data_IF_397812201248
#
_entry.id   IF_397812201248
#
_cell.length_a   1.000
_cell.length_b   1.000
_cell.length_c   1.000
_cell.angle_alpha   90.00
_cell.angle_beta   90.00
_cell.angle_gamma   90.00
#
_symmetry.space_group_name_H-M   'P 1'
#
loop_
_entity.id
_entity.type
_entity.pdbx_description
1 polymer ?
#
# COMPACT_ATOMS: atom_id res chain seq x y z
N UNK A 1 -16.44 1.63 -8.98
CA UNK A 1 -16.45 2.96 -8.31
C UNK A 1 -15.46 2.80 -6.75
N UNK A 2 -14.16 2.87 -6.35
CA UNK A 2 -13.57 2.62 -5.07
C UNK A 2 -13.68 4.12 -4.17
N UNK A 3 -13.67 3.77 -3.41
CA UNK A 3 -13.84 4.84 -1.92
C UNK A 3 -12.52 4.49 -0.96
N UNK A 4 -11.62 5.12 -1.18
CA UNK A 4 -10.24 4.73 0.12
C UNK A 4 -11.32 4.93 1.49
N UNK A 5 -11.46 4.11 2.54
CA UNK A 5 -12.06 4.49 4.03
C UNK A 5 -10.94 4.05 5.05
N UNK A 6 -10.96 5.57 5.81
CA UNK A 6 -10.05 5.55 7.06
C UNK A 6 -11.12 5.10 8.33
N UNK A 7 -10.34 3.90 9.15
CA UNK A 7 -10.85 3.66 10.27
C UNK A 7 -10.36 3.94 11.34
N UNK A 8 -10.86 5.52 12.42
CA UNK A 8 -10.07 5.35 13.41
C UNK A 8 -10.86 5.00 14.55
N UNK A 9 -9.88 3.94 15.66
CA UNK A 9 -10.33 3.03 16.55
C UNK A 9 -10.52 3.96 17.74
N UNK A 10 -11.35 4.88 18.16
CA UNK A 10 -11.82 5.25 19.21
C UNK A 10 -12.09 4.42 20.07
N UNK A 11 -11.49 4.07 20.97
CA UNK A 11 -11.74 3.21 22.53
C UNK A 11 -12.09 4.68 23.52
N UNK A 12 -12.90 4.90 23.47
CA UNK A 12 -13.83 5.55 25.02
C UNK A 12 -15.17 5.72 24.86
N UNK A 13 -16.20 5.06 24.51
CA UNK A 13 -17.80 5.70 24.70
C UNK A 13 -18.53 3.37 25.06
N UNK A 14 -18.91 4.06 25.68
CA UNK A 14 -19.96 3.19 26.29
C UNK A 14 -21.32 2.89 25.59
N UNK A 15 -21.62 1.86 25.44
CA UNK A 15 -22.67 1.35 24.77
C UNK A 15 -24.05 2.57 24.25
N UNK A 16 -23.92 2.30 23.38
CA UNK A 16 -25.49 2.91 22.84
C UNK A 16 -25.77 4.11 21.80
N UNK A 17 -24.04 4.05 20.96
CA UNK A 17 -24.09 5.68 19.93
C UNK A 17 -23.89 4.96 18.45
N UNK A 18 -24.64 5.34 17.77
CA UNK A 18 -24.93 5.16 16.05
C UNK A 18 -23.34 5.72 15.53
N UNK A 19 -22.71 4.92 14.86
CA UNK A 19 -21.19 5.57 14.03
C UNK A 19 -22.00 6.68 13.36
N UNK A 20 -21.05 7.92 13.77
CA UNK A 20 -21.05 8.98 13.15
C UNK A 20 -19.60 9.27 12.55
N UNK A 21 -19.86 9.04 11.05
CA UNK A 21 -18.65 9.05 9.60
C UNK A 21 -18.11 10.55 9.94
N UNK A 22 -16.99 10.99 10.04
CA UNK A 22 -16.36 12.18 10.07
C UNK A 22 -15.31 12.37 8.78
N UNK A 23 -16.13 13.15 7.99
CA UNK A 23 -14.60 13.38 7.32
C UNK A 23 -13.51 14.52 7.98
N UNK A 24 -12.32 13.54 7.96
CA UNK A 24 -11.31 14.68 8.63
C UNK A 24 -10.36 15.73 7.31
N UNK A 25 -11.34 17.25 7.73
CA UNK A 25 -10.48 18.05 6.91
C UNK A 25 -8.82 18.20 7.18
N UNK A 26 -7.98 18.83 6.05
CA UNK A 26 -7.09 18.98 6.40
C UNK A 26 -6.60 20.53 6.75
N UNK A 27 -6.08 20.91 7.66
CA UNK A 27 -5.80 22.34 8.06
C UNK A 27 -4.84 22.67 8.68
N UNK A 28 -3.60 22.94 7.92
CA UNK A 28 -2.65 23.78 7.62
C UNK A 28 -1.10 23.48 8.84
N UNK A 29 -0.37 22.72 8.49
CA UNK A 29 0.89 23.36 8.63
C UNK A 29 1.41 23.88 10.64
N UNK A 30 2.15 22.62 11.23
CA UNK A 30 2.81 23.23 11.83
C UNK A 30 3.49 21.63 12.63
N UNK A 31 4.96 21.52 12.62
CA UNK A 31 5.65 19.80 12.74
C UNK A 31 5.99 19.86 14.29
N UNK A 32 5.18 19.84 15.24
CA UNK A 32 5.65 19.41 16.59
C UNK A 32 6.23 18.41 16.98
N UNK A 33 7.73 18.46 17.20
CA UNK A 33 8.11 16.80 17.18
C UNK A 33 7.96 16.47 18.83
N UNK A 34 7.26 15.44 19.07
CA UNK A 34 6.70 14.63 19.70
C UNK A 34 7.99 13.91 20.54
N UNK A 35 8.06 13.81 21.46
CA UNK A 35 9.07 13.29 22.18
C UNK A 35 8.76 11.70 22.42
N UNK A 36 9.70 10.74 21.96
CA UNK A 36 9.41 9.55 21.88
C UNK A 36 9.90 8.70 23.44
N UNK A 37 8.85 8.26 23.86
CA UNK A 37 8.96 7.21 25.27
C UNK A 37 7.50 6.29 25.54
N UNK A 38 6.68 6.47 24.55
CA UNK A 38 5.71 5.87 25.04
C UNK A 38 4.72 4.92 23.84
N UNK A 39 5.39 4.54 23.02
CA UNK A 39 4.96 3.38 21.70
C UNK A 39 3.89 2.95 22.26
N UNK A 40 2.51 3.63 22.58
CA UNK A 40 1.06 2.97 22.34
C UNK A 40 0.54 2.35 21.15
N UNK A 41 0.79 1.03 21.35
CA UNK A 41 0.32 0.23 19.47
C UNK A 41 -1.41 0.22 19.29
N UNK A 42 -1.58 1.11 19.76
CA UNK A 42 -3.42 1.52 19.70
C UNK A 42 -4.07 2.30 18.54
N UNK A 43 -2.85 3.28 18.11
CA UNK A 43 -3.49 4.05 17.36
C UNK A 43 -2.69 3.89 15.69
N UNK A 44 -1.94 2.88 15.46
CA UNK A 44 -1.65 2.59 13.66
C UNK A 44 -2.98 2.47 12.68
N UNK A 45 -2.79 3.46 11.94
CA UNK A 45 -3.39 3.21 10.39
C UNK A 45 -3.06 2.05 9.76
N UNK A 46 -4.60 1.33 9.32
CA UNK A 46 -4.69 0.39 8.75
C UNK A 46 -4.74 0.70 7.22
N UNK A 47 -4.21 0.54 6.31
CA UNK A 47 -4.13 0.40 4.68
C UNK A 47 -4.84 -1.05 4.27
N UNK A 48 -6.19 -0.70 3.77
CA UNK A 48 -7.07 -2.21 3.43
C UNK A 48 -7.40 -2.12 1.55
N UNK A 49 -7.14 -3.08 1.29
CA UNK A 49 -7.66 -3.01 -0.33
C UNK A 49 -9.01 -3.54 -0.45
N UNK A 50 -9.71 -2.92 -1.16
CA UNK A 50 -11.39 -3.01 -1.67
C UNK A 50 -11.09 -4.30 -2.61
N UNK A 51 -10.93 -6.03 -2.53
CA UNK A 51 -10.96 -7.04 -2.93
C UNK A 51 -12.50 -7.86 -2.39
N UNK A 52 -12.66 -8.55 -3.75
CA UNK A 52 -13.58 -9.85 -2.72
C UNK A 52 -13.13 -10.83 -1.67
N UNK A 53 -13.55 -11.40 -0.96
CA UNK A 53 -12.84 -12.45 -0.08
C UNK A 53 -12.28 -13.55 -0.97
N UNK A 54 -13.02 -13.95 -2.24
CA UNK A 54 -12.09 -14.74 -2.90
C UNK A 54 -11.05 -14.38 -3.67
N UNK A 55 -11.25 -13.17 -4.24
CA UNK A 55 -10.07 -12.35 -5.10
C UNK A 55 -9.32 -12.20 -4.12
N UNK A 56 -9.42 -11.76 -2.76
CA UNK A 56 -8.20 -11.55 -1.74
C UNK A 56 -7.62 -12.61 -1.70
N UNK A 57 -8.39 -13.84 -1.17
CA UNK A 57 -7.64 -14.79 -0.57
C UNK A 57 -6.95 -15.65 -2.03
N UNK A 58 -6.99 -15.49 -3.46
CA UNK A 58 -6.47 -16.52 -4.38
C UNK A 58 -5.09 -15.21 -4.60
N UNK A 59 -5.13 -13.88 -4.51
CA UNK A 59 -4.06 -13.30 -4.60
C UNK A 59 -3.30 -13.27 -3.55
N UNK A 60 -3.51 -13.64 -2.32
CA UNK A 60 -2.46 -13.72 -1.08
C UNK A 60 -2.15 -15.02 -1.14
N UNK A 61 -2.70 -15.80 -1.95
CA UNK A 61 -2.01 -17.04 -2.43
C UNK A 61 -1.17 -17.69 -3.40
N UNK A 62 -1.10 -16.58 -4.51
CA UNK A 62 0.21 -16.35 -5.40
C UNK A 62 1.49 -15.39 -4.72
N UNK A 63 1.19 -14.53 -3.99
CA UNK A 63 2.21 -14.06 -3.15
C UNK A 63 2.94 -15.35 -2.58
N UNK A 64 3.04 -16.39 -2.26
CA UNK A 64 3.81 -17.56 -1.67
C UNK A 64 4.21 -18.18 -2.68
N UNK A 65 4.13 -18.08 -4.05
CA UNK A 65 4.98 -18.81 -4.91
C UNK A 65 5.75 -17.93 -5.84
N UNK A 66 6.57 -18.10 -6.26
CA UNK A 66 7.77 -17.69 -7.16
C UNK A 66 7.67 -16.88 -8.25
N UNK A 67 7.49 -15.49 -8.26
CA UNK A 67 7.57 -14.78 -9.51
C UNK A 67 7.89 -14.80 -10.42
N UNK A 68 7.70 -14.54 -11.51
CA UNK A 68 8.15 -14.18 -12.94
C UNK A 68 9.10 -13.20 -13.20
N UNK A 69 8.96 -12.14 -12.34
CA UNK A 69 9.90 -10.88 -12.23
C UNK A 69 10.37 -10.49 -11.21
N UNK A 70 11.07 -9.86 -11.13
CA UNK A 70 12.01 -9.09 -9.99
C UNK A 70 12.77 -7.53 -10.11
N UNK A 71 11.70 -6.88 -9.05
CA UNK A 71 12.16 -5.97 -8.82
C UNK A 71 13.69 -5.26 -7.93
N UNK A 72 14.25 -4.77 -8.38
CA UNK A 72 15.48 -4.28 -7.79
C UNK A 72 15.73 -3.05 -7.27
N UNK A 73 15.46 -2.63 -6.07
CA UNK A 73 15.24 -1.32 -5.11
C UNK A 73 16.79 -1.28 -4.17
N UNK A 74 16.85 0.08 -3.80
CA UNK A 74 18.50 0.70 -3.35
C UNK A 74 18.84 -0.58 -2.53
N UNK A 75 18.31 -1.48 -1.76
CA UNK A 75 18.90 -2.17 -0.54
C UNK A 75 18.44 -3.81 -0.46
N UNK A 76 17.87 -3.99 -2.11
CA UNK A 76 17.57 -5.57 -2.54
C UNK A 76 16.72 -5.67 -3.53
N UNK A 77 16.27 -7.09 -3.16
CA UNK A 77 14.90 -7.30 -4.50
C UNK A 77 13.87 -8.05 -4.07
N UNK A 78 12.62 -7.74 -4.67
CA UNK A 78 11.46 -8.52 -4.56
C UNK A 78 10.92 -9.31 -5.44
N UNK A 79 10.50 -10.26 -5.50
CA UNK A 79 9.97 -11.19 -6.35
C UNK A 79 8.15 -10.74 -6.43
N UNK A 80 8.18 -10.72 -7.60
CA UNK A 80 6.57 -10.76 -8.02
C UNK A 80 5.96 -11.26 -9.63
N UNK A 81 4.80 -11.58 -9.57
CA UNK A 81 4.12 -12.06 -10.74
C UNK A 81 3.78 -10.51 -11.80
N UNK A 82 4.36 -10.75 -12.92
CA UNK A 82 4.07 -9.67 -13.43
C UNK A 82 2.11 -9.34 -14.14
N UNK A 83 1.65 -10.01 -14.21
CA UNK A 83 0.08 -10.16 -14.02
C UNK A 83 -0.18 -9.28 -13.18
N UNK A 84 0.34 -9.21 -11.95
CA UNK A 84 -0.48 -8.44 -11.03
C UNK A 84 0.12 -7.22 -10.77
N UNK A 85 1.03 -6.99 -11.35
CA UNK A 85 2.04 -5.67 -11.30
C UNK A 85 1.58 -4.88 -12.00
N UNK A 86 1.18 -4.95 -13.30
CA UNK A 86 0.39 -4.77 -14.37
C UNK A 86 -1.08 -4.69 -13.93
N UNK A 87 -1.49 -5.10 -13.55
CA UNK A 87 -3.06 -5.16 -13.10
C UNK A 87 -3.23 -3.71 -12.29
N UNK A 88 -2.05 -3.45 -11.15
CA UNK A 88 -2.22 -2.22 -10.45
C UNK A 88 -1.38 -1.31 -10.23
N UNK A 89 -0.70 -1.10 -12.19
CA UNK A 89 0.16 -0.12 -12.08
C UNK A 89 0.12 0.33 -13.59
N UNK A 90 -0.33 1.39 -14.02
CA UNK A 90 0.06 1.97 -15.09
C UNK A 90 1.80 1.96 -15.59
N UNK A 91 2.84 2.12 -14.82
CA UNK A 91 4.33 2.31 -14.70
C UNK A 91 4.54 0.86 -15.36
N UNK A 92 4.42 -0.39 -14.54
CA UNK A 92 4.27 -1.70 -14.55
C UNK A 92 3.71 -2.01 -15.78
N UNK A 93 2.64 -1.96 -16.19
CA UNK A 93 2.13 -2.03 -17.60
C UNK A 93 3.20 -1.61 -18.77
N UNK A 94 3.05 -0.48 -18.37
CA UNK A 94 4.09 0.70 -19.34
C UNK A 94 5.89 -0.19 -19.89
N UNK A 95 6.44 -0.50 -18.67
CA UNK A 95 7.31 -1.08 -18.40
C UNK A 95 7.53 -2.78 -18.86
N UNK A 96 6.59 -3.53 -18.37
CA UNK A 96 6.97 -5.30 -18.50
C UNK A 96 5.77 -5.45 -19.63
N UNK A 97 4.96 -4.64 -20.43
CA UNK A 97 4.49 -5.24 -21.56
C UNK A 97 5.24 -5.15 -22.78
N UNK A 98 6.17 -5.11 -22.46
CA UNK A 98 7.21 -4.45 -24.15
C UNK A 98 8.23 -5.89 -23.34
N UNK A 99 8.47 -6.31 -22.49
CA UNK A 99 9.40 -7.29 -22.24
C UNK A 99 9.40 -8.64 -22.58
N UNK A 100 9.76 -9.48 -23.60
CA UNK A 100 9.54 -10.39 -23.96
C UNK A 100 10.71 -11.63 -23.04
N UNK A 101 11.56 -10.89 -22.88
CA UNK A 101 12.58 -11.84 -21.93
C UNK A 101 12.28 -12.70 -20.60
N UNK A 102 12.34 -13.74 -20.99
CA UNK A 102 12.02 -14.64 -19.03
C UNK A 102 12.86 -14.48 -18.14
N UNK A 103 12.40 -13.92 -17.39
CA UNK A 103 12.81 -13.08 -15.84
C UNK A 103 13.19 -11.43 -16.08
N UNK A 104 11.87 -10.94 -16.49
CA UNK A 104 11.42 -9.22 -16.25
C UNK A 104 12.17 -8.77 -15.13
N UNK A 105 12.98 -7.60 -15.08
CA UNK A 105 13.71 -7.25 -14.40
C UNK A 105 13.38 -5.57 -14.25
N UNK A 106 12.78 -5.23 -13.31
CA UNK A 106 12.82 -3.62 -12.92
C UNK A 106 13.65 -3.01 -11.92
N UNK A 107 14.51 -2.16 -12.88
CA UNK A 107 15.44 -0.98 -11.69
C UNK A 107 14.44 -0.21 -10.98
N UNK A 108 14.36 -0.30 -9.30
CA UNK A 108 14.02 1.67 -8.74
C UNK A 108 14.90 1.66 -7.62
N UNK A 109 16.26 2.23 -8.10
CA UNK A 109 16.91 2.52 -6.88
C UNK A 109 16.69 3.22 -6.27
N UNK A 110 15.68 4.25 -6.38
CA UNK A 110 15.18 5.48 -5.63
C UNK A 110 13.98 5.09 -5.12
N UNK A 111 13.63 3.18 -4.48
CA UNK A 111 12.86 3.47 -3.94
C UNK A 111 13.43 2.36 -2.49
N UNK A 112 13.29 2.13 -1.41
CA UNK A 112 13.44 1.22 -0.42
C UNK A 112 12.50 0.08 -0.30
N UNK A 113 13.32 -0.65 -0.05
CA UNK A 113 12.36 -2.18 -0.36
C UNK A 113 12.11 -2.55 0.10
N UNK A 114 11.89 -2.16 1.87
CA UNK A 114 10.57 -1.74 2.46
C UNK A 114 9.60 -1.51 2.21
N UNK A 115 9.30 -0.42 1.82
CA UNK A 115 8.06 0.13 1.06
C UNK A 115 7.55 0.06 -0.25
N UNK A 116 8.70 -0.91 -1.15
CA UNK A 116 8.15 -2.12 -2.27
C UNK A 116 7.40 -3.23 -1.98
N UNK A 117 8.02 -3.73 -0.69
CA UNK A 117 7.29 -4.98 0.11
C UNK A 117 6.15 -4.74 0.20
N UNK A 118 6.06 -3.47 1.43
CA UNK A 118 4.71 -3.17 1.53
C UNK A 118 3.86 -3.02 0.46
N UNK A 119 4.13 -1.73 -0.72
CA UNK A 119 3.47 -1.87 -1.78
C UNK A 119 2.85 -3.23 -2.28
N UNK A 120 3.93 -4.11 -2.57
CA UNK A 120 3.58 -5.13 -3.42
C UNK A 120 2.78 -6.02 -2.59
N UNK A 121 2.89 -6.31 -0.94
CA UNK A 121 1.67 -7.00 0.44
C UNK A 121 0.46 -6.39 -0.28
N UNK A 122 0.09 -5.06 -0.32
CA UNK A 122 -0.74 -4.36 -0.77
C UNK A 122 -1.56 -4.49 -1.98
N UNK A 123 -1.28 -4.82 -2.80
CA UNK A 123 -1.48 -5.11 -3.93
C UNK A 123 -2.28 -6.41 -4.31
N UNK A 124 -1.10 -7.40 -3.87
CA UNK A 124 -1.86 -8.76 -3.56
C UNK A 124 -2.92 -9.20 -2.30
N UNK A 125 -3.38 -8.02 -1.66
CA UNK A 125 -4.59 -7.97 -0.73
C UNK A 125 -3.93 -8.35 0.56
N UNK A 126 -3.20 -8.15 1.48
CA UNK A 126 -2.96 -8.11 2.20
C UNK A 126 -3.32 -6.61 2.83
N UNK A 127 -3.78 -6.66 4.21
CA UNK A 127 -3.89 -5.49 5.25
C UNK A 127 -2.52 -5.00 5.55
N UNK A 128 -2.15 -4.08 6.05
CA UNK A 128 -1.20 -3.44 6.41
C UNK A 128 -1.47 -2.73 7.24
N UNK A 129 -0.39 -2.59 8.72
CA UNK A 129 -0.23 -1.57 9.92
C UNK A 129 0.75 -1.02 9.79
N UNK A 130 0.76 0.25 9.78
CA UNK A 130 1.98 0.82 9.27
C UNK A 130 1.87 2.29 10.02
N UNK A 131 2.77 2.75 10.39
CA UNK A 131 3.11 4.00 10.99
C UNK A 131 2.55 5.59 9.94
N UNK A 132 2.31 6.14 10.57
CA UNK A 132 1.71 7.67 9.98
C UNK A 132 2.74 7.87 8.95
N UNK A 133 4.33 7.82 9.35
CA UNK A 133 5.28 8.30 8.12
C UNK A 133 5.69 7.29 6.90
N UNK A 134 5.34 5.63 7.45
CA UNK A 134 5.79 4.75 6.42
C UNK A 134 4.31 5.01 5.39
N UNK A 135 2.96 5.09 5.97
CA UNK A 135 2.07 5.07 5.38
C UNK A 135 1.86 6.60 4.35
N UNK A 136 2.54 7.45 4.10
CA UNK A 136 2.30 8.69 3.68
C UNK A 136 3.62 8.67 2.57
N UNK A 137 4.95 7.61 2.97
CA UNK A 137 5.45 7.15 2.04
C UNK A 137 4.94 5.94 1.11
N UNK A 138 4.38 5.21 1.32
CA UNK A 138 3.19 4.42 0.54
C UNK A 138 2.72 4.87 -0.29
N UNK A 139 1.83 5.89 -0.06
CA UNK A 139 0.79 6.85 -0.55
C UNK A 139 1.59 7.67 -1.85
N UNK A 140 2.64 8.15 -1.32
CA UNK A 140 3.63 8.85 -2.01
C UNK A 140 4.15 7.97 -3.34
N UNK A 141 4.87 7.04 -3.09
CA UNK A 141 5.32 6.28 -3.91
C UNK A 141 4.73 5.29 -4.65
N UNK A 142 3.66 4.77 -4.11
CA UNK A 142 2.31 4.18 -5.20
C UNK A 142 1.91 5.46 -6.34
N UNK A 143 1.53 6.19 -5.77
CA UNK A 143 1.12 7.84 -6.38
C UNK A 143 2.45 7.73 -7.89
N UNK A 144 3.42 7.30 -7.44
CA UNK A 144 4.65 7.73 -8.05
C UNK A 144 5.07 6.81 -8.94
N UNK A 145 4.38 5.85 -8.69
CA UNK A 145 4.56 4.10 -9.44
C UNK A 145 3.35 4.15 -10.11
N UNK A 146 2.35 5.07 -10.62
CA UNK A 146 1.11 5.29 -11.38
C UNK A 146 0.05 3.69 -11.02
N UNK A 147 -0.07 3.59 -9.09
CA UNK A 147 -0.26 2.78 -9.15
C UNK A 147 -2.30 3.12 -8.46
N UNK A 148 -3.09 2.28 -9.21
CA UNK A 148 -4.69 2.92 -9.56
C UNK A 148 -5.00 2.93 -8.15
N UNK A 149 -4.73 2.32 -7.04
CA UNK A 149 -5.54 2.59 -5.85
C UNK A 149 -5.68 3.98 -5.09
N UNK A 150 -3.98 4.80 -5.53
CA UNK A 150 -3.63 5.72 -4.72
C UNK A 150 -3.54 6.95 -5.63
N UNK A 151 -4.03 6.46 -6.84
CA UNK A 151 -4.67 7.93 -7.87
C UNK A 151 -5.82 8.33 -7.96
N UNK A 152 -6.19 9.60 -7.15
CA UNK A 152 -7.91 10.35 -7.62
C UNK A 152 -8.15 10.57 -9.12
N UNK A 153 -9.33 9.43 -8.78
CA UNK A 153 -10.12 10.29 -9.74
C UNK A 153 -10.33 11.13 -10.18
N UNK A 154 -9.84 12.08 -10.93
CA UNK A 154 -10.05 13.45 -11.61
C UNK A 154 -11.41 13.08 -12.07
#
# INVERSE_FOLDING_TARGET
>A
MMEIWFQKTDKGKSKGEKDRWETCGFVQGSFHRCNDNNLNTSNMPTLKRKLSPESSNLYKGMRSFPGDCTIVCKNGKVNAHRVVLCAASSFFMDSLSTVMSPGGCILCPQIDIGIMKLLIDFIYGMDLQVDFETMHQIIKVGKELGMQAFIEKA
#
